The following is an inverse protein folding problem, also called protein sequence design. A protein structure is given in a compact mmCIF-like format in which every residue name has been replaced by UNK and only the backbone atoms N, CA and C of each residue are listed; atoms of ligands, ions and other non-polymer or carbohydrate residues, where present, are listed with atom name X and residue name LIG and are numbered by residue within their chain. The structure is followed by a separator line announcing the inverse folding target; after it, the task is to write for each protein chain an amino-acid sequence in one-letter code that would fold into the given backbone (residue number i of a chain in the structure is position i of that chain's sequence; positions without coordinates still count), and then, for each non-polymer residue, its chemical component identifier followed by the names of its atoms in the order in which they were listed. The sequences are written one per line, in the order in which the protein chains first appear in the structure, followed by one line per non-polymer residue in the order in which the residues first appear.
data_IF_632230310111
#
_entry.id   IF_632230310111
#
_cell.length_a   1.000
_cell.length_b   1.000
_cell.length_c   1.000
_cell.angle_alpha   90.00
_cell.angle_beta   90.00
_cell.angle_gamma   90.00
#
_symmetry.space_group_name_H-M   'P 1'
#
loop_
_entity.id
_entity.type
_entity.pdbx_description
1 polymer ?
#
# COMPACT_ATOMS: atom_id res chain seq x y z
N UNK A 1 23.41 -16.91 6.16
CA UNK A 1 23.34 -16.27 5.04
C UNK A 1 22.07 -15.46 4.88
N UNK A 2 22.31 -14.17 3.96
CA UNK A 2 21.71 -13.33 4.31
C UNK A 2 20.88 -13.31 3.35
N UNK A 3 19.43 -13.67 3.72
CA UNK A 3 18.39 -14.01 2.66
C UNK A 3 18.23 -12.87 0.90
N UNK A 4 18.05 -13.45 -0.05
CA UNK A 4 17.58 -12.93 -1.23
C UNK A 4 16.68 -12.25 -1.13
N UNK A 5 16.19 -11.57 -2.35
CA UNK A 5 15.17 -10.48 -2.64
C UNK A 5 13.59 -11.26 -3.22
N UNK A 6 14.20 -12.76 -3.38
CA UNK A 6 13.46 -13.87 -3.90
C UNK A 6 12.52 -14.33 -2.37
N UNK A 7 13.82 -14.79 -1.72
CA UNK A 7 13.05 -15.13 -0.69
C UNK A 7 12.35 -14.47 0.76
N UNK A 8 12.39 -12.76 0.44
CA UNK A 8 11.49 -11.78 1.28
C UNK A 8 10.52 -12.09 0.54
N UNK A 9 10.36 -11.69 -1.09
CA UNK A 9 9.32 -11.91 -1.64
C UNK A 9 8.08 -12.91 -1.07
N UNK A 10 8.58 -14.11 -1.03
CA UNK A 10 8.19 -15.65 -1.07
C UNK A 10 7.81 -15.25 0.64
N UNK A 11 8.44 -15.16 1.80
CA UNK A 11 8.03 -14.82 3.09
C UNK A 11 6.96 -14.01 2.72
N UNK A 12 6.81 -12.82 2.09
CA UNK A 12 5.82 -11.42 2.36
C UNK A 12 4.61 -11.82 1.68
N UNK A 13 4.51 -13.09 0.75
CA UNK A 13 3.37 -13.33 0.03
C UNK A 13 2.59 -14.28 1.18
N UNK A 14 3.04 -15.11 2.00
CA UNK A 14 2.69 -16.32 2.84
C UNK A 14 2.24 -15.94 3.71
N UNK A 15 2.93 -14.44 4.75
CA UNK A 15 2.09 -13.50 5.90
C UNK A 15 0.54 -12.86 5.28
N UNK A 16 0.79 -12.24 3.89
CA UNK A 16 0.14 -12.03 3.51
C UNK A 16 -1.76 -12.64 3.10
N UNK A 17 -1.41 -13.96 2.56
CA UNK A 17 -2.16 -15.08 2.36
C UNK A 17 -2.58 -14.93 3.66
N UNK A 18 -2.10 -15.29 5.29
CA UNK A 18 -2.92 -15.39 6.14
C UNK A 18 -3.31 -13.94 6.99
N UNK A 19 -2.53 -12.68 6.76
CA UNK A 19 -3.70 -11.45 6.81
C UNK A 19 -2.33 -10.59 6.89
N UNK A 20 -2.91 -9.54 5.38
CA UNK A 20 -2.56 -8.53 5.04
C UNK A 20 -2.62 -7.83 6.03
N UNK A 21 -3.25 -6.99 6.43
CA UNK A 21 -3.02 -6.39 7.96
C UNK A 21 -2.41 -6.51 8.87
N UNK A 22 -1.87 -7.62 9.33
CA UNK A 22 -0.52 -8.22 10.24
C UNK A 22 0.32 -7.73 9.34
N UNK A 23 0.78 -8.39 7.89
CA UNK A 23 1.88 -8.05 6.92
C UNK A 23 2.03 -6.65 6.59
N UNK A 24 0.94 -5.89 6.81
CA UNK A 24 1.53 -3.96 6.31
C UNK A 24 2.07 -3.76 7.62
N UNK A 25 2.01 -4.07 9.24
CA UNK A 25 2.71 -3.91 10.13
C UNK A 25 3.96 -3.89 10.03
N UNK A 26 4.21 -5.47 9.95
CA UNK A 26 5.62 -6.21 10.19
C UNK A 26 6.33 -5.66 8.72
N UNK A 27 5.72 -5.71 7.72
CA UNK A 27 6.61 -5.16 6.08
C UNK A 27 6.83 -3.82 5.91
N UNK A 28 6.16 -2.81 7.01
CA UNK A 28 6.70 -1.56 6.74
C UNK A 28 7.79 -0.54 7.20
N UNK A 29 8.14 -2.02 8.13
CA UNK A 29 9.89 -2.15 8.96
C UNK A 29 10.81 -1.59 7.58
N UNK A 30 10.50 -3.09 6.44
CA UNK A 30 11.73 -2.96 5.35
C UNK A 30 11.17 -1.89 4.77
N UNK A 31 10.46 -1.19 4.34
CA UNK A 31 10.26 0.22 3.43
C UNK A 31 11.16 1.45 4.51
N UNK A 32 11.49 1.45 5.56
CA UNK A 32 11.88 2.36 6.62
C UNK A 32 13.93 2.13 6.72
N UNK A 33 13.85 0.65 6.80
CA UNK A 33 15.06 0.31 6.87
C UNK A 33 16.09 0.54 5.64
N UNK A 34 15.56 -0.02 4.55
CA UNK A 34 16.10 -0.08 3.26
C UNK A 34 17.33 1.12 2.94
N UNK A 35 16.83 2.28 3.11
CA UNK A 35 17.04 3.26 2.61
C UNK A 35 18.36 3.54 3.40
N UNK A 36 18.42 3.04 4.89
CA UNK A 36 20.01 2.81 5.72
C UNK A 36 20.55 1.82 5.08
N UNK A 37 19.89 0.76 4.91
CA UNK A 37 20.73 -0.61 3.99
C UNK A 37 21.21 -0.31 2.66
N UNK A 38 20.87 0.56 2.10
CA UNK A 38 21.19 0.82 0.50
C UNK A 38 22.38 2.76 0.88
N UNK A 39 22.08 3.19 1.79
CA UNK A 39 22.69 4.73 1.64
C UNK A 39 23.33 4.99 3.14
N UNK A 40 23.03 4.35 4.48
CA UNK A 40 23.22 4.84 5.28
C UNK A 40 24.78 4.56 5.53
N UNK A 41 25.59 5.71 6.24
CA UNK A 41 27.05 5.41 6.89
C UNK A 41 26.86 3.93 8.03
N UNK A 42 28.21 3.32 8.06
CA UNK A 42 28.03 2.25 9.20
C UNK A 42 27.64 2.69 10.76
N UNK A 43 27.97 4.00 10.84
CA UNK A 43 27.33 4.69 12.63
C UNK A 43 25.84 4.35 12.26
N UNK A 44 25.25 4.88 11.46
CA UNK A 44 23.54 4.93 11.32
C UNK A 44 23.27 3.45 10.77
N UNK A 45 23.46 2.99 10.17
CA UNK A 45 23.43 1.96 9.44
C UNK A 45 23.28 0.79 11.58
N UNK A 46 24.62 0.81 11.84
CA UNK A 46 25.14 0.23 13.99
C UNK A 46 23.64 0.43 14.76
N UNK A 47 23.32 2.29 15.00
CA UNK A 47 22.81 2.37 15.75
C UNK A 47 21.10 1.88 15.38
N UNK A 48 20.65 2.35 14.18
CA UNK A 48 19.74 1.95 13.83
C UNK A 48 18.90 0.44 13.57
N UNK A 49 19.37 -0.24 12.97
CA UNK A 49 19.52 -1.52 11.98
C UNK A 49 19.36 -2.91 13.33
N UNK A 50 20.50 -2.42 14.06
CA UNK A 50 21.16 -3.44 14.74
C UNK A 50 19.69 -3.73 15.91
N UNK A 51 19.72 -2.97 16.23
CA UNK A 51 18.04 -2.68 17.70
C UNK A 51 16.73 -3.48 16.93
N UNK A 52 16.45 -3.58 15.47
CA UNK A 52 15.30 -4.21 14.81
C UNK A 52 16.01 -5.05 14.82
N UNK A 53 16.83 -6.14 15.36
CA UNK A 53 16.85 -7.49 15.17
C UNK A 53 16.91 -8.26 16.49
N UNK A 54 17.52 -7.19 17.67
CA UNK A 54 17.29 -7.60 19.30
C UNK A 54 15.87 -7.65 19.92
N UNK A 55 15.25 -6.80 19.14
CA UNK A 55 14.23 -7.02 20.04
C UNK A 55 12.60 -6.26 18.66
N UNK A 56 11.41 -6.80 18.94
CA UNK A 56 10.41 -6.74 17.58
C UNK A 56 9.79 -5.21 17.74
N UNK A 57 10.53 -4.08 17.58
CA UNK A 57 10.21 -2.97 17.14
C UNK A 57 9.99 -2.60 15.56
N UNK A 58 9.72 -1.26 15.78
CA UNK A 58 8.82 -0.88 14.47
C UNK A 58 9.76 0.27 13.76
N UNK A 59 9.89 1.00 12.78
CA UNK A 59 10.38 1.71 12.38
C UNK A 59 8.66 2.03 11.39
N UNK A 60 9.15 3.78 11.17
CA UNK A 60 8.45 4.36 10.00
C UNK A 60 8.34 5.36 8.90
N UNK A 61 8.34 5.34 7.68
CA UNK A 61 9.14 5.71 6.75
C UNK A 61 8.12 7.00 6.40
N UNK A 62 8.41 8.04 6.97
CA UNK A 62 7.91 9.41 6.59
C UNK A 62 8.24 10.41 5.39
N UNK A 63 7.47 9.96 4.63
CA UNK A 63 7.83 10.77 3.30
C UNK A 63 6.59 12.05 2.74
N UNK A 64 5.62 11.05 2.91
CA UNK A 64 3.93 11.62 2.34
C UNK A 64 3.43 13.01 2.95
N UNK A 65 2.90 13.78 2.48
CA UNK A 65 2.42 14.72 2.95
C UNK A 65 0.71 15.08 2.81
N UNK A 66 0.18 16.07 3.58
CA UNK A 66 -1.48 15.79 3.09
C UNK A 66 -1.49 16.09 1.82
N UNK A 67 -0.29 17.56 1.12
CA UNK A 67 -0.17 17.74 0.05
C UNK A 67 0.28 17.21 -1.35
N UNK A 68 1.42 16.44 -0.83
CA UNK A 68 2.36 16.15 -1.71
C UNK A 68 1.89 14.06 -1.03
N UNK A 69 1.23 13.41 -1.99
CA UNK A 69 1.44 11.97 -2.07
C UNK A 69 2.67 11.60 -3.40
N UNK A 70 1.73 11.92 -4.63
CA UNK A 70 2.41 10.74 -5.94
C UNK A 70 3.69 11.91 -6.09
N UNK A 71 3.43 13.23 -5.92
CA UNK A 71 4.78 14.74 -6.22
C UNK A 71 5.15 14.37 -5.10
N UNK A 72 6.64 13.53 -4.42
CA UNK A 72 7.77 13.15 -3.56
C UNK A 72 8.37 14.69 -4.16
N UNK A 73 8.25 15.50 -4.48
CA UNK A 73 9.12 16.83 -4.93
C UNK A 73 8.26 17.98 -4.63
N UNK A 74 6.89 17.57 -4.11
CA UNK A 74 6.00 18.76 -4.05
C UNK A 74 5.80 18.98 -2.50
N UNK A 75 6.53 18.15 -1.39
CA UNK A 75 6.50 18.27 -0.06
C UNK A 75 7.61 19.59 0.57
N UNK A 76 7.00 20.39 2.05
CA UNK A 76 7.25 21.17 2.53
C UNK A 76 7.81 20.88 4.07
N UNK A 77 8.08 19.93 4.19
CA UNK A 77 8.58 19.77 5.27
C UNK A 77 10.35 20.39 5.29
N UNK A 78 10.53 21.02 6.12
CA UNK A 78 11.82 21.45 5.65
C UNK A 78 13.12 21.17 6.71
N UNK A 79 14.18 21.20 6.19
CA UNK A 79 14.96 21.14 7.97
C UNK A 79 16.32 22.52 7.18
N UNK A 80 16.56 22.76 8.49
CA UNK A 80 17.87 23.92 8.39
C UNK A 80 19.37 23.27 9.16
N UNK A 81 20.48 23.63 8.45
CA UNK A 81 21.41 23.08 9.30
C UNK A 81 21.76 24.40 10.54
N UNK A 82 21.59 24.12 11.66
CA UNK A 82 22.20 24.56 12.77
C UNK A 82 23.40 23.97 13.39
N UNK A 83 24.62 24.56 12.97
CA UNK A 83 26.02 23.64 13.51
C UNK A 83 26.18 22.53 12.92
N UNK A 84 25.54 21.63 14.29
CA UNK A 84 25.88 20.25 13.96
C UNK A 84 24.86 19.32 14.14
N UNK A 85 23.54 19.74 14.11
CA UNK A 85 22.03 19.50 14.02
C UNK A 85 21.39 19.94 12.64
N UNK A 86 20.61 19.49 12.32
CA UNK A 86 19.30 19.67 11.56
C UNK A 86 18.20 20.47 12.39
N UNK A 87 17.66 21.18 12.29
CA UNK A 87 16.29 21.39 12.91
C UNK A 87 14.47 21.41 11.70
N UNK A 88 14.13 19.75 11.98
CA UNK A 88 13.08 19.64 11.32
C UNK A 88 11.57 20.57 11.67
N UNK A 89 11.01 21.17 10.47
CA UNK A 89 9.35 21.37 10.84
C UNK A 89 8.79 21.14 9.73
N UNK A 90 7.70 20.68 10.12
CA UNK A 90 6.78 19.96 8.77
C UNK A 90 5.92 19.09 9.35
N UNK A 91 4.71 18.88 8.30
CA UNK A 91 3.73 17.72 8.84
C UNK A 91 4.03 16.79 7.63
N UNK A 92 3.82 15.08 8.09
CA UNK A 92 3.68 14.49 7.43
C UNK A 92 2.73 13.28 7.57
N UNK A 93 1.83 12.85 6.95
CA UNK A 93 0.31 11.98 6.47
C UNK A 93 0.60 10.57 6.07
N UNK A 94 -0.41 9.89 7.11
CA UNK A 94 -0.53 8.57 6.17
C UNK A 94 0.77 7.59 6.87
N UNK A 95 1.05 8.19 7.80
CA UNK A 95 2.17 7.20 8.01
C UNK A 95 2.18 5.87 8.75
N UNK A 96 2.69 4.93 7.78
CA UNK A 96 2.56 3.44 8.40
C UNK A 96 3.42 3.54 9.97
N UNK A 97 2.78 2.50 11.11
CA UNK A 97 3.49 2.52 12.14
C UNK A 97 4.02 3.72 13.15
N UNK A 98 3.73 4.40 12.70
CA UNK A 98 4.12 5.52 13.07
C UNK A 98 3.89 5.67 14.79
N UNK A 99 2.71 4.79 15.36
CA UNK A 99 2.25 5.80 17.15
C UNK A 99 3.14 4.63 17.31
N UNK A 100 4.03 3.43 16.91
CA UNK A 100 4.82 2.89 17.50
C UNK A 100 6.58 2.86 17.52
N UNK A 101 6.76 3.73 16.09
CA UNK A 101 8.20 3.89 15.63
C UNK A 101 8.97 4.21 16.95
N UNK A 102 10.06 3.09 16.68
CA UNK A 102 11.42 3.42 17.37
C UNK A 102 11.91 4.17 16.86
N UNK A 103 11.88 4.86 15.12
CA UNK A 103 12.65 5.36 14.50
C UNK A 103 11.71 6.03 13.28
N UNK A 104 11.88 7.34 12.67
CA UNK A 104 11.74 7.56 11.38
C UNK A 104 12.61 7.68 10.35
N UNK A 105 12.60 7.22 9.41
CA UNK A 105 13.29 7.83 8.18
C UNK A 105 12.37 9.17 7.73
N UNK A 106 12.86 10.44 7.64
CA UNK A 106 12.38 11.69 7.31
C UNK A 106 12.99 11.86 6.11
N UNK A 107 11.64 12.39 5.23
CA UNK A 107 12.42 13.35 4.20
C UNK A 107 11.87 14.52 4.26
N UNK A 108 12.87 15.49 4.17
CA UNK A 108 12.58 16.87 4.63
C UNK A 108 13.55 17.54 3.40
N UNK A 109 12.89 18.66 3.09
CA UNK A 109 13.66 20.39 2.21
C UNK A 109 14.88 20.65 2.86
N UNK A 110 15.82 20.81 2.21
CA UNK A 110 17.05 21.23 3.16
C UNK A 110 17.34 22.47 2.22
N UNK A 111 17.46 22.62 0.96
CA UNK A 111 17.21 23.53 -0.16
C UNK A 111 16.40 24.59 -0.12
N UNK A 112 16.16 25.67 0.13
CA UNK A 112 14.58 26.47 0.46
C UNK A 112 14.13 26.93 -1.07
N UNK A 113 15.59 27.22 -2.26
CA UNK A 113 15.18 27.42 -3.82
C UNK A 113 13.69 26.20 -4.19
N UNK A 114 12.69 26.83 -4.73
CA UNK A 114 11.92 25.98 -5.18
C UNK A 114 12.48 25.78 -6.96
N UNK A 115 13.65 26.42 -7.23
CA UNK A 115 14.33 25.95 -8.66
C UNK A 115 15.36 24.74 -8.53
N UNK A 116 15.91 24.64 -7.29
CA UNK A 116 16.44 23.43 -6.79
C UNK A 116 15.66 22.31 -7.40
N UNK A 117 16.42 21.10 -8.12
CA UNK A 117 16.11 20.20 -8.75
C UNK A 117 15.79 19.10 -7.63
N UNK A 118 14.61 18.35 -7.41
CA UNK A 118 14.71 17.79 -6.52
C UNK A 118 15.59 16.57 -5.98
N UNK A 119 16.58 16.18 -7.16
CA UNK A 119 17.62 15.25 -6.45
C UNK A 119 18.98 15.96 -5.66
N UNK A 120 18.74 17.24 -5.67
CA UNK A 120 19.06 18.14 -4.71
C UNK A 120 19.06 19.40 -3.85
N UNK A 121 17.59 18.81 -3.26
CA UNK A 121 16.75 19.93 -2.68
C UNK A 121 16.42 19.20 -1.27
N UNK A 122 16.71 17.96 -1.07
CA UNK A 122 16.15 17.53 0.32
C UNK A 122 17.15 16.51 0.87
N UNK A 123 16.90 16.30 1.93
CA UNK A 123 18.07 15.97 2.52
C UNK A 123 17.10 14.51 3.33
N UNK A 124 17.64 13.61 3.62
CA UNK A 124 17.17 12.38 4.52
C UNK A 124 17.39 12.00 5.49
N UNK A 125 17.13 11.96 6.56
CA UNK A 125 17.65 11.56 8.04
C UNK A 125 16.81 10.40 8.45
N UNK A 126 17.44 9.46 9.72
CA UNK A 126 16.97 8.92 10.79
C UNK A 126 16.66 9.30 11.94
N UNK A 127 15.61 9.37 12.40
CA UNK A 127 15.34 10.67 13.24
C UNK A 127 14.27 9.39 14.31
N UNK A 128 15.02 9.36 15.92
CA UNK A 128 14.53 8.70 16.67
C UNK A 128 13.06 9.29 16.75
N UNK A 129 12.36 7.46 17.64
CA UNK A 129 11.00 8.59 17.72
C UNK A 129 10.44 8.90 18.73
N UNK A 130 11.53 9.51 20.04
CA UNK A 130 10.75 9.86 21.38
C UNK A 130 11.74 11.09 21.08
N UNK A 131 12.44 11.56 19.98
CA UNK A 131 13.11 13.15 19.80
C UNK A 131 11.89 14.31 19.97
N UNK A 132 12.10 15.21 21.13
CA UNK A 132 11.18 16.54 21.41
C UNK A 132 10.81 17.27 20.08
N UNK A 133 9.90 17.83 20.25
CA UNK A 133 8.90 18.35 18.73
C UNK A 133 8.04 17.23 17.84
N UNK A 134 8.52 15.85 17.62
CA UNK A 134 7.18 15.00 17.88
C UNK A 134 6.42 14.97 17.86
N UNK A 135 5.34 15.13 17.23
CA UNK A 135 3.68 15.08 17.84
C UNK A 135 3.20 14.03 17.05
N UNK A 136 2.80 12.59 17.50
CA UNK A 136 1.93 11.58 16.78
C UNK A 136 0.16 11.73 17.03
N UNK A 137 0.13 11.91 15.78
CA UNK A 137 -1.71 12.15 15.34
C UNK A 137 -2.41 10.97 15.92
N UNK A 138 -3.64 11.36 16.23
CA UNK A 138 -4.66 10.01 16.20
C UNK A 138 -4.69 8.90 15.00
N UNK A 139 -4.63 7.20 15.79
CA UNK A 139 -4.96 6.33 14.62
C UNK A 139 -6.10 6.71 13.74
N UNK A 140 -5.73 6.43 12.57
CA UNK A 140 -6.53 6.73 11.60
C UNK A 140 -7.69 5.57 11.20
N UNK A 141 -8.87 5.94 11.06
CA UNK A 141 -9.98 4.76 10.92
C UNK A 141 -9.64 4.65 9.09
N UNK A 142 -9.05 3.65 8.53
CA UNK A 142 -9.30 3.12 7.31
C UNK A 142 -10.01 2.26 7.19
N UNK A 143 -10.15 2.15 5.79
CA UNK A 143 -11.00 1.38 5.14
C UNK A 143 -10.54 -0.51 5.42
N UNK A 144 -9.10 -0.81 4.83
CA UNK A 144 -8.89 -2.10 5.16
C UNK A 144 -7.25 -1.54 6.23
N UNK A 145 -6.37 -2.78 5.95
CA UNK A 145 -4.98 -2.80 7.22
C UNK A 145 -5.68 -2.28 8.59
N UNK A 146 -6.46 -2.47 9.11
CA UNK A 146 -6.80 -1.73 10.22
C UNK A 146 -6.05 -2.16 11.44
N UNK A 147 -5.33 -3.59 11.14
CA UNK A 147 -4.28 -4.17 12.40
C UNK A 147 -2.67 -3.19 12.38
N UNK A 148 -2.75 -2.87 11.45
CA UNK A 148 -1.32 -1.81 11.37
C UNK A 148 -2.05 -0.03 11.85
N UNK A 149 -1.13 0.31 12.77
CA UNK A 149 -0.87 1.22 12.50
C UNK A 149 -0.91 2.70 11.64
N UNK A 150 -1.56 3.69 11.51
CA UNK A 150 -1.20 4.78 10.27
C UNK A 150 -1.47 6.03 10.82
N UNK A 151 -1.18 6.88 10.83
CA UNK A 151 -1.20 8.20 11.47
C UNK A 151 -0.71 9.97 10.55
N UNK A 152 -0.99 10.60 10.97
CA UNK A 152 -0.29 11.85 11.04
C UNK A 152 0.49 12.03 11.75
N UNK A 153 1.68 12.80 11.59
CA UNK A 153 2.88 12.87 11.92
C UNK A 153 3.23 14.58 12.11
N UNK A 154 3.60 15.17 13.03
CA UNK A 154 4.23 17.25 12.66
C UNK A 154 5.11 16.99 13.49
N UNK A 155 6.34 17.56 13.16
CA UNK A 155 7.58 17.57 13.75
C UNK A 155 7.93 19.42 13.67
N UNK A 156 8.07 20.01 15.19
CA UNK A 156 8.14 21.24 15.38
C UNK A 156 9.37 21.49 16.14
N UNK A 157 10.21 22.11 15.45
CA UNK A 157 11.82 22.17 16.12
C UNK A 157 12.10 21.35 16.59
N UNK A 158 12.25 20.05 15.49
CA UNK A 158 12.54 19.06 15.94
C UNK A 158 14.28 18.42 15.76
N UNK A 159 14.90 18.55 16.70
CA UNK A 159 16.64 18.52 16.78
C UNK A 159 17.13 17.21 16.34
N UNK A 160 18.26 17.25 14.85
CA UNK A 160 18.27 15.29 14.48
C UNK A 160 19.97 16.20 13.98
N UNK A 161 21.04 15.31 14.81
CA UNK A 161 22.24 14.95 14.61
C UNK A 161 22.48 15.25 13.51
N UNK A 162 23.66 15.93 12.92
CA UNK A 162 24.25 16.09 11.23
C UNK A 162 24.45 14.53 10.83
N UNK A 163 24.88 13.70 11.98
CA UNK A 163 25.43 12.42 11.93
C UNK A 163 24.51 11.40 11.43
N UNK A 164 23.16 11.88 12.06
CA UNK A 164 21.66 10.86 10.86
C UNK A 164 21.56 10.98 10.26
N UNK A 165 21.90 11.96 9.15
CA UNK A 165 21.96 12.08 7.63
C UNK A 165 22.14 10.78 7.16
N UNK A 166 21.18 10.45 6.08
CA UNK A 166 21.44 9.34 5.15
C UNK A 166 21.54 9.56 3.71
N UNK A 167 22.95 8.92 3.12
CA UNK A 167 23.98 9.59 2.00
C UNK A 167 23.82 11.19 2.52
N UNK A 168 24.13 11.67 1.25
CA UNK A 168 24.62 12.86 1.36
C UNK A 168 23.40 14.34 1.40
N UNK A 169 24.19 15.36 2.25
CA UNK A 169 22.93 16.13 2.04
C UNK A 169 22.88 16.72 0.88
N UNK A 170 21.43 17.16 0.68
CA UNK A 170 21.10 17.33 -0.77
C UNK A 170 20.27 16.21 -1.55
N UNK A 171 20.77 15.05 -0.93
CA UNK A 171 20.83 13.84 -2.14
C UNK A 171 19.57 12.92 -1.11
N UNK A 172 18.62 13.18 -0.59
CA UNK A 172 17.64 12.38 -0.11
C UNK A 172 16.51 12.26 -0.87
N UNK A 173 16.08 12.84 -1.66
CA UNK A 173 15.10 12.75 -3.10
C UNK A 173 15.66 11.22 -4.18
N UNK A 174 16.99 11.18 -4.04
CA UNK A 174 17.38 9.96 -4.60
C UNK A 174 17.58 8.85 -3.53
N UNK A 175 17.66 9.26 -2.40
CA UNK A 175 17.64 8.06 -1.44
C UNK A 175 16.08 7.45 -1.14
N UNK A 176 15.60 8.18 -1.13
CA UNK A 176 13.93 8.08 -1.29
C UNK A 176 13.07 6.85 -2.61
N UNK A 177 13.95 7.65 -3.85
CA UNK A 177 13.06 6.56 -5.03
C UNK A 177 14.54 5.59 -5.15
N UNK A 178 15.78 5.31 -4.72
CA UNK A 178 16.36 4.03 -4.62
C UNK A 178 15.56 3.34 -3.13
N UNK A 179 15.20 3.67 -2.48
CA UNK A 179 13.93 2.50 -1.82
C UNK A 179 12.82 2.44 -2.18
N UNK A 180 12.10 3.30 -2.69
CA UNK A 180 10.97 2.83 -3.47
C UNK A 180 11.22 1.81 -4.54
N UNK A 181 11.91 1.47 -5.45
CA UNK A 181 12.73 0.96 -6.64
C UNK A 181 13.10 -0.69 -5.68
N UNK A 182 13.38 -0.30 -4.83
CA UNK A 182 14.05 -1.62 -4.14
C UNK A 182 13.06 -2.28 -3.17
N UNK A 183 11.66 -1.94 -2.74
CA UNK A 183 10.80 -2.05 -1.88
C UNK A 183 9.53 -2.92 -2.55
N UNK A 184 9.78 -2.29 -3.96
CA UNK A 184 8.22 -2.55 -4.75
C UNK A 184 7.71 -3.75 -4.83
N UNK A 185 8.77 -4.74 -4.84
CA UNK A 185 8.17 -6.39 -5.27
C UNK A 185 7.83 -6.71 -3.88
N UNK A 186 7.88 -6.26 -2.66
CA UNK A 186 7.32 -6.63 -1.79
C UNK A 186 5.78 -6.86 -1.17
N UNK A 187 5.74 -5.05 -2.00
CA UNK A 187 4.40 -4.78 -2.33
C UNK A 187 3.72 -5.45 -2.86
N UNK A 188 4.10 -5.95 -4.02
CA UNK A 188 3.39 -6.50 -4.58
C UNK A 188 3.49 -8.25 -3.90
N UNK A 189 4.38 -8.88 -3.31
CA UNK A 189 4.15 -9.61 -2.90
C UNK A 189 3.07 -9.95 -2.21
N UNK A 190 3.02 -8.86 -1.10
CA UNK A 190 1.74 -8.43 -0.53
C UNK A 190 0.35 -8.88 -0.68
N UNK A 191 0.61 -8.11 -2.08
CA UNK A 191 -1.12 -7.98 -3.04
C UNK A 191 -1.04 -9.61 -3.09
N UNK A 192 -0.20 -10.17 -3.60
CA UNK A 192 -0.06 -12.00 -4.67
C UNK A 192 -0.97 -12.81 -3.74
N UNK A 193 -0.49 -12.49 -2.21
CA UNK A 193 -0.44 -13.54 -1.17
C UNK A 193 -1.84 -13.15 -0.86
N UNK A 194 -2.42 -12.47 -0.57
CA UNK A 194 -3.78 -12.14 -0.36
C UNK A 194 -4.91 -12.80 -1.81
N UNK A 195 -4.44 -12.37 -2.80
CA UNK A 195 -5.23 -12.71 -3.81
C UNK A 195 -5.68 -14.27 -4.17
N UNK A 196 -4.09 -14.63 -3.61
CA UNK A 196 -3.94 -16.31 -3.71
C UNK A 196 -5.48 -16.48 -2.28
N UNK A 197 -5.07 -16.14 -1.37
CA UNK A 197 -6.08 -16.06 0.15
C UNK A 197 -7.40 -16.56 -0.71
N UNK A 198 -7.72 -15.13 -1.91
CA UNK A 198 -9.27 -15.08 -1.90
C UNK A 198 -9.87 -16.22 -3.24
N UNK A 199 -8.57 -16.89 -4.30
CA UNK A 199 -9.05 -17.96 -4.83
C UNK A 199 -9.40 -19.13 -4.10
N UNK A 200 -8.71 -19.11 -3.29
CA UNK A 200 -8.85 -20.46 -2.39
C UNK A 200 -10.39 -20.48 -1.67
N UNK A 201 -10.42 -19.57 -0.94
CA UNK A 201 -11.70 -19.29 -0.39
C UNK A 201 -13.14 -19.36 -1.32
N UNK A 202 -12.71 -18.80 -2.57
CA UNK A 202 -13.70 -18.96 -3.73
C UNK A 202 -14.18 -20.07 -3.99
N UNK A 203 -12.85 -20.89 -4.27
CA UNK A 203 -13.22 -22.17 -5.09
C UNK A 203 -13.54 -22.87 -4.24
N UNK A 204 -13.27 -23.10 -2.72
CA UNK A 204 -14.12 -23.53 -1.94
C UNK A 204 -15.37 -23.50 -1.14
N UNK A 205 -15.86 -22.33 -1.48
CA UNK A 205 -16.87 -22.26 -1.58
C UNK A 205 -17.81 -22.51 -2.40
N UNK A 206 -17.46 -22.25 -3.69
CA UNK A 206 -18.36 -22.67 -5.04
C UNK A 206 -18.22 -24.25 -4.93
N UNK A 207 -17.39 -25.18 -3.86
CA UNK A 207 -17.99 -26.55 -3.95
C UNK A 207 -18.75 -26.92 -2.77
N UNK A 208 -19.09 -25.83 -2.05
CA UNK A 208 -20.21 -25.77 -0.48
C UNK A 208 -21.07 -25.44 -1.26
N UNK A 209 -21.21 -24.17 -1.76
CA UNK A 209 -22.95 -23.43 -2.13
C UNK A 209 -23.67 -24.27 -3.29
N UNK A 210 -24.93 -24.60 -2.84
CA UNK A 210 -25.46 -24.97 -3.71
C UNK A 210 -26.92 -23.86 -4.35
N UNK A 211 -26.85 -23.98 -5.84
CA UNK A 211 -28.24 -23.24 -6.11
C UNK A 211 -28.57 -24.28 -7.88
N UNK A 212 -29.72 -23.60 -7.88
CA UNK A 212 -30.59 -24.76 -8.92
C UNK A 212 -30.77 -26.50 -9.30
N UNK A 213 -30.36 -26.65 -8.01
CA UNK A 213 -30.55 -28.09 -8.08
C UNK A 213 -28.65 -28.70 -7.88
N UNK A 214 -27.54 -28.00 -8.20
CA UNK A 214 -25.93 -28.41 -7.88
C UNK A 214 -25.04 -27.81 -7.37
N UNK A 215 -24.01 -27.66 -7.00
CA UNK A 215 -22.83 -27.20 -6.95
C UNK A 215 -23.05 -25.24 -7.24
N UNK A 216 -22.39 -24.67 -7.04
CA UNK A 216 -22.47 -23.45 -8.35
C UNK A 216 -21.05 -23.37 -8.86
N UNK A 217 -20.23 -24.29 -8.89
CA UNK A 217 -18.77 -24.46 -9.33
C UNK A 217 -19.23 -25.45 -10.97
N UNK A 218 -20.66 -26.40 -10.81
CA UNK A 218 -21.09 -26.49 -11.69
C UNK A 218 -21.00 -25.48 -12.86
N UNK A 219 -22.14 -24.20 -12.55
CA UNK A 219 -22.57 -23.37 -13.21
C UNK A 219 -21.10 -22.96 -14.29
N UNK A 220 -21.00 -22.62 -15.46
CA UNK A 220 -19.86 -22.31 -16.46
C UNK A 220 -19.23 -20.97 -16.22
N UNK A 221 -20.05 -19.86 -15.56
CA UNK A 221 -20.19 -18.41 -15.50
C UNK A 221 -19.58 -18.28 -14.00
N UNK A 222 -19.35 -19.51 -13.20
CA UNK A 222 -18.67 -19.65 -11.87
C UNK A 222 -17.31 -19.98 -12.60
N UNK A 223 -17.13 -21.54 -13.25
CA UNK A 223 -15.67 -21.47 -13.60
C UNK A 223 -15.04 -20.98 -14.59
N UNK A 224 -15.48 -19.91 -15.46
CA UNK A 224 -14.52 -18.56 -15.74
C UNK A 224 -14.20 -17.81 -14.90
N UNK A 225 -14.92 -17.17 -13.95
CA UNK A 225 -14.19 -16.21 -12.66
C UNK A 225 -13.31 -16.86 -12.31
N UNK A 226 -13.56 -18.25 -11.55
CA UNK A 226 -12.15 -18.82 -10.80
C UNK A 226 -11.08 -18.88 -11.70
N UNK A 227 -10.92 -19.43 -13.07
CA UNK A 227 -9.98 -19.45 -13.78
C UNK A 227 -9.39 -18.35 -14.39
N UNK A 228 -10.09 -17.32 -14.51
CA UNK A 228 -9.37 -16.14 -14.36
C UNK A 228 -8.78 -15.39 -13.43
N UNK A 229 -9.72 -15.98 -12.17
CA UNK A 229 -9.02 -15.52 -10.98
C UNK A 229 -7.67 -16.58 -10.82
N UNK A 230 -7.35 -17.80 -10.93
CA UNK A 230 -6.57 -18.41 -10.60
C UNK A 230 -5.24 -18.14 -12.11
N UNK A 231 -5.52 -17.39 -12.79
CA UNK A 231 -4.31 -17.40 -14.43
C UNK A 231 -4.06 -15.60 -13.73
N UNK A 232 -4.87 -15.01 -13.28
CA UNK A 232 -4.43 -13.67 -12.57
C UNK A 232 -3.47 -13.55 -11.48
N UNK A 233 -3.66 -14.62 -10.55
CA UNK A 233 -2.84 -14.86 -9.14
C UNK A 233 -1.27 -15.62 -10.01
N UNK A 234 -1.26 -16.64 -10.98
CA UNK A 234 -0.18 -17.01 -11.03
C UNK A 234 0.48 -16.24 -11.78
N UNK A 235 0.11 -15.19 -12.80
CA UNK A 235 0.58 -14.09 -13.22
C UNK A 235 1.59 -12.99 -12.53
N UNK A 236 0.85 -12.54 -11.66
CA UNK A 236 1.01 -11.82 -10.43
C UNK A 236 2.45 -12.47 -9.67
N UNK A 237 2.14 -13.53 -9.29
CA UNK A 237 3.47 -14.21 -8.96
C UNK A 237 4.61 -14.14 -10.00
N UNK A 238 4.66 -14.30 -10.58
CA UNK A 238 5.39 -14.67 -11.76
C UNK A 238 6.22 -13.26 -12.48
N UNK A 239 5.52 -12.09 -12.17
CA UNK A 239 5.58 -10.60 -12.24
C UNK A 239 6.49 -10.67 -10.94
N UNK A 240 5.61 -10.66 -9.66
CA UNK A 240 6.49 -10.16 -8.15
C UNK A 240 8.10 -11.08 -8.20
N UNK A 241 8.27 -12.54 -8.73
CA UNK A 241 9.42 -12.98 -8.30
C UNK A 241 10.61 -13.02 -9.30
N UNK A 242 9.84 -12.88 -10.63
CA UNK A 242 10.97 -12.48 -11.36
C UNK A 242 11.41 -10.56 -11.25
N UNK A 243 10.52 -9.64 -10.84
CA UNK A 243 11.06 -8.47 -10.16
C UNK A 243 11.70 -8.70 -9.30
N UNK A 244 11.65 -8.99 -8.26
CA UNK A 244 12.08 -9.70 -7.22
C UNK A 244 13.90 -10.44 -7.95
N UNK A 245 14.14 -10.95 -8.72
CA UNK A 245 14.63 -11.81 -9.37
C UNK A 245 15.89 -10.83 -9.86
N UNK A 246 15.62 -9.47 -10.30
CA UNK A 246 15.86 -8.16 -11.84
C UNK A 246 16.47 -7.93 -10.82
N UNK A 247 15.88 -7.34 -9.59
CA UNK A 247 16.43 -6.70 -8.31
C UNK A 247 17.71 -7.14 -7.82
N UNK A 248 18.30 -8.46 -7.80
CA UNK A 248 19.28 -8.86 -7.37
C UNK A 248 20.52 -9.08 -8.43
N UNK A 249 20.33 -8.80 -9.74
CA UNK A 249 20.86 -9.14 -11.15
C UNK A 249 21.54 -7.93 -11.76
N UNK A 250 21.22 -6.78 -11.50
CA UNK A 250 21.36 -5.45 -12.06
C UNK A 250 21.17 -4.07 -11.45
N UNK A 251 22.17 -3.17 -11.39
CA UNK A 251 22.58 -2.04 -10.70
C UNK A 251 22.05 -1.17 -11.96
N UNK A 252 21.10 -1.82 -13.24
CA UNK A 252 21.18 -1.22 -14.58
C UNK A 252 19.44 -1.87 -14.94
N UNK A 253 18.28 -2.32 -14.39
CA UNK A 253 17.21 -2.83 -15.14
C UNK A 253 16.24 -1.42 -14.80
N UNK A 254 15.51 -0.65 -15.85
CA UNK A 254 14.90 0.16 -16.38
C UNK A 254 13.56 0.03 -15.18
N UNK A 255 13.54 1.24 -14.27
CA UNK A 255 12.12 1.42 -13.43
C UNK A 255 11.08 1.19 -14.07
N UNK A 256 10.72 1.53 -15.31
CA UNK A 256 9.74 0.77 -15.93
C UNK A 256 8.86 -0.66 -15.79
N UNK A 257 9.58 -1.42 -15.57
CA UNK A 257 9.45 -2.62 -14.81
C UNK A 257 9.32 -3.06 -13.22
N UNK A 258 9.53 -2.58 -13.10
CA UNK A 258 9.23 -2.49 -10.97
C UNK A 258 7.87 -1.98 -11.39
N UNK A 259 7.97 -0.74 -11.95
CA UNK A 259 6.36 0.05 -11.77
C UNK A 259 5.77 -0.82 -11.79
N UNK A 260 5.68 -1.80 -13.34
CA UNK A 260 4.29 -2.73 -13.88
C UNK A 260 4.17 -3.85 -12.77
N UNK A 261 5.38 -4.35 -11.92
CA UNK A 261 4.87 -5.17 -11.38
C UNK A 261 4.45 -5.16 -9.93
N UNK A 262 4.24 -3.38 -9.45
CA UNK A 262 3.60 -3.02 -8.64
C UNK A 262 1.92 -2.84 -9.04
N UNK A 263 1.58 -1.88 -9.95
CA UNK A 263 0.36 -1.58 -10.66
C UNK A 263 -0.49 -3.60 -10.80
N UNK A 264 -0.01 -4.47 -11.50
CA UNK A 264 -0.43 -4.99 -12.30
C UNK A 264 -1.02 -6.61 -10.65
N UNK A 265 -0.41 -6.24 -9.72
CA UNK A 265 -1.06 -7.63 -8.83
C UNK A 265 -1.80 -6.64 -7.76
N UNK A 266 -2.06 -5.47 -7.63
CA UNK A 266 -2.36 -4.54 -6.76
C UNK A 266 -4.03 -4.41 -8.03
N UNK A 267 -3.57 -3.92 -9.18
CA UNK A 267 -5.17 -4.04 -9.82
C UNK A 267 -5.72 -5.39 -9.94
N UNK A 268 -4.83 -6.25 -10.32
CA UNK A 268 -5.43 -7.86 -9.89
C UNK A 268 -6.53 -8.07 -8.50
N UNK A 269 -5.78 -7.59 -7.34
CA UNK A 269 -6.11 -7.81 -5.88
C UNK A 269 -7.70 -7.33 -6.07
N UNK A 270 -7.90 -6.09 -7.03
CA UNK A 270 -8.76 -5.23 -6.75
C UNK A 270 -10.04 -5.87 -7.38
N UNK A 271 -9.79 -6.41 -8.42
CA UNK A 271 -10.81 -7.49 -9.32
C UNK A 271 -11.04 -8.58 -8.67
N UNK A 272 -9.77 -9.22 -8.13
CA UNK A 272 -10.00 -10.95 -7.31
C UNK A 272 -10.86 -10.65 -6.25
N UNK A 273 -11.10 -9.68 -5.33
CA UNK A 273 -11.77 -9.15 -4.11
C UNK A 273 -12.96 -9.37 -4.79
N UNK A 274 -13.58 -8.43 -5.84
CA UNK A 274 -14.75 -8.07 -6.16
C UNK A 274 -15.11 -9.44 -7.00
N UNK A 275 -14.42 -10.03 -7.64
CA UNK A 275 -14.72 -11.59 -8.07
C UNK A 275 -15.82 -12.43 -7.02
N UNK A 276 -14.67 -12.86 -5.78
CA UNK A 276 -14.99 -13.25 -4.80
C UNK A 276 -16.21 -12.86 -3.98
N UNK A 277 -16.86 -11.42 -4.23
CA UNK A 277 -18.06 -11.36 -3.60
C UNK A 277 -18.76 -11.49 -4.36
N UNK A 278 -18.43 -11.63 -5.90
CA UNK A 278 -19.95 -11.38 -6.74
C UNK A 278 -20.26 -13.13 -6.87
N UNK A 279 -18.94 -14.22 -6.28
CA UNK A 279 -19.54 -15.50 -5.86
C UNK A 279 -19.93 -15.49 -4.47
N UNK A 280 -20.44 -14.51 -3.95
CA UNK A 280 -20.95 -14.37 -2.24
C UNK A 280 -22.52 -14.03 -2.58
N UNK A 281 -23.49 -14.85 -1.72
CA UNK A 281 -24.95 -14.07 -2.29
C UNK A 281 -25.15 -12.74 -1.61
N UNK A 282 -26.19 -12.30 -1.54
CA UNK A 282 -26.40 -10.75 -1.37
C UNK A 282 -26.58 -10.63 0.35
N UNK A 283 -26.99 -11.78 1.42
CA UNK A 283 -27.17 -11.75 2.46
C UNK A 283 -26.06 -12.52 3.28
N UNK A 284 -24.81 -12.66 2.94
CA UNK A 284 -23.35 -13.13 3.45
C UNK A 284 -22.32 -11.93 3.58
N UNK A 285 -22.82 -10.56 3.65
CA UNK A 285 -22.45 -9.15 3.52
C UNK A 285 -21.56 -9.47 4.88
N UNK A 286 -22.06 -9.91 5.99
CA UNK A 286 -22.37 -9.42 7.18
C UNK A 286 -20.64 -10.29 7.39
N UNK A 287 -19.72 -9.49 8.12
CA UNK A 287 -18.55 -9.26 8.54
C UNK A 287 -17.83 -10.96 9.48
N UNK A 288 -18.88 -11.50 9.88
CA UNK A 288 -19.28 -12.84 10.56
C UNK A 288 -19.36 -14.09 9.77
N UNK A 289 -19.37 -13.72 8.68
CA UNK A 289 -19.79 -14.98 7.56
C UNK A 289 -17.85 -15.14 6.41
N UNK A 290 -17.65 -14.27 6.41
CA UNK A 290 -16.65 -14.67 5.65
C UNK A 290 -15.34 -13.96 5.72
N UNK A 291 -13.81 -14.63 5.97
CA UNK A 291 -12.83 -14.27 6.99
C UNK A 291 -12.15 -13.47 5.87
N UNK A 292 -12.27 -13.05 4.78
CA UNK A 292 -11.66 -12.65 3.59
C UNK A 292 -11.94 -11.00 4.09
N UNK A 293 -13.24 -10.76 3.94
CA UNK A 293 -13.77 -9.56 4.66
C UNK A 293 -13.59 -9.09 5.58
N UNK A 294 -13.28 -10.08 6.67
CA UNK A 294 -12.87 -9.40 8.10
C UNK A 294 -11.68 -8.43 8.33
N UNK A 295 -10.12 -9.00 7.23
CA UNK A 295 -9.36 -7.79 7.19
C UNK A 295 -8.89 -6.98 6.14
N UNK A 296 -10.08 -7.12 5.51
CA UNK A 296 -9.83 -5.88 4.19
C UNK A 296 -11.63 -5.62 4.17
N UNK A 297 -11.92 -4.88 4.11
CA UNK A 297 -12.81 -3.60 4.15
C UNK A 297 -13.78 -4.00 3.03
N UNK A 298 -14.12 -5.17 2.41
CA UNK A 298 -15.33 -4.85 1.53
C UNK A 298 -16.71 -4.80 2.77
N UNK A 299 -16.95 -3.20 3.02
CA UNK A 299 -18.19 -3.58 4.02
C UNK A 299 -19.49 -3.42 3.36
N UNK A 300 -20.18 -4.02 3.20
CA UNK A 300 -21.67 -3.91 2.97
C UNK A 300 -22.05 -3.57 4.49
N UNK A 301 -22.28 -2.83 5.00
CA UNK A 301 -23.33 -2.36 5.81
C UNK A 301 -24.63 -2.42 6.07
N UNK A 302 -25.04 -3.94 7.09
CA UNK A 302 -26.28 -3.88 7.15
C UNK A 302 -26.85 -3.09 7.93
N UNK A 303 -27.80 -2.14 7.46
CA UNK A 303 -28.73 -1.08 8.75
C UNK A 303 -29.70 -0.78 7.92
N UNK A 304 -30.87 -0.65 8.40
CA UNK A 304 -32.27 -0.38 8.07
C UNK A 304 -32.28 1.12 6.70
N UNK A 305 -33.18 0.87 6.02
CA UNK A 305 -34.04 2.07 5.81
C UNK A 305 -33.43 3.14 4.76
N UNK A 306 -33.30 3.24 3.34
CA UNK A 306 -32.98 4.29 2.51
C UNK A 306 -31.70 4.99 2.35
N UNK A 307 -31.57 4.94 1.35
CA UNK A 307 -30.44 5.75 0.26
C UNK A 307 -29.26 4.57 0.39
N UNK A 308 -28.69 3.82 -0.53
CA UNK A 308 -27.75 2.96 -1.36
C UNK A 308 -26.55 3.92 -1.91
N UNK A 309 -25.68 4.53 -1.81
CA UNK A 309 -25.06 4.63 -2.91
C UNK A 309 -23.16 3.79 -2.74
N UNK A 310 -23.18 2.49 -3.22
CA UNK A 310 -22.25 1.97 -3.58
C UNK A 310 -20.70 2.36 -4.72
N UNK A 311 -19.89 2.67 -4.44
CA UNK A 311 -18.96 2.99 -5.49
C UNK A 311 -18.20 1.83 -5.65
N UNK A 312 -17.89 1.35 -6.56
CA UNK A 312 -17.09 -0.08 -7.23
C UNK A 312 -16.27 0.78 -8.82
N UNK A 313 -14.91 0.90 -8.15
CA UNK A 313 -13.94 1.52 -9.11
C UNK A 313 -13.57 0.72 -10.53
N UNK A 314 -14.70 0.40 -11.56
CA UNK A 314 -13.99 -0.88 -12.72
C UNK A 314 -12.86 0.19 -13.91
N UNK A 315 -12.09 -0.16 -14.12
CA UNK A 315 -11.36 0.39 -15.91
C UNK A 315 -12.14 1.33 -15.91
N UNK A 316 -11.48 2.34 -15.80
CA UNK A 316 -12.24 4.08 -16.00
C UNK A 316 -13.36 4.12 -16.20
N UNK A 317 -14.59 3.07 -15.95
CA UNK A 317 -16.37 3.45 -15.82
C UNK A 317 -16.44 2.93 -14.59
N UNK A 318 -17.58 4.20 -14.45
CA UNK A 318 -18.25 3.97 -13.06
C UNK A 318 -19.47 3.45 -12.97
N UNK A 319 -19.77 2.68 -12.66
CA UNK A 319 -21.29 2.04 -12.49
C UNK A 319 -22.13 2.50 -11.37
N UNK A 320 -23.03 3.65 -11.75
CA UNK A 320 -23.93 3.93 -11.08
C UNK A 320 -25.28 3.43 -10.93
N UNK A 321 -26.02 2.55 -10.12
CA UNK A 321 -27.33 2.00 -10.11
C UNK A 321 -28.09 3.17 -9.67
N UNK A 322 -29.13 3.81 -10.40
CA UNK A 322 -29.92 4.69 -10.30
C UNK A 322 -31.27 3.96 -9.99
N UNK A 323 -31.87 3.79 -9.11
CA UNK A 323 -33.18 3.23 -9.07
C UNK A 323 -34.21 4.29 -8.99
N UNK A 324 -35.09 4.07 -10.52
CA UNK A 324 -35.94 5.07 -10.34
C UNK A 324 -37.38 4.77 -9.40
N UNK A 325 -37.71 5.46 -8.51
CA UNK A 325 -38.46 5.31 -7.47
C UNK A 325 -40.30 4.27 -8.24
N UNK A 326 -40.80 3.67 -7.26
CA UNK A 326 -42.02 3.29 -8.14
C UNK A 326 -43.33 3.96 -8.81
N UNK A 327 -43.28 3.86 -9.91
CA UNK A 327 -44.99 4.65 -10.16
C UNK A 327 -45.82 3.67 -10.04
N UNK A 328 -46.98 3.71 -9.29
CA UNK A 328 -47.89 2.55 -8.74
C UNK A 328 -48.44 1.72 -10.30
N UNK A 329 -47.92 0.35 -10.15
CA UNK A 329 -48.64 -0.64 -11.03
C UNK A 329 -47.54 -0.83 -12.20
N UNK A 330 -46.11 -0.99 -11.94
CA UNK A 330 -45.33 -1.63 -12.69
C UNK A 330 -44.53 -2.10 -12.16
N UNK A 331 -43.39 -3.12 -12.86
CA UNK A 331 -42.26 -3.98 -11.72
C UNK A 331 -41.30 -3.72 -12.06
N UNK A 332 -40.49 -3.42 -10.63
CA UNK A 332 -39.27 -2.66 -11.08
C UNK A 332 -38.53 -2.85 -12.50
N UNK A 333 -38.02 -1.85 -13.57
CA UNK A 333 -36.91 -2.11 -14.67
C UNK A 333 -35.64 -1.73 -13.69
N UNK A 334 -35.04 -2.66 -13.66
CA UNK A 334 -33.58 -2.25 -13.62
C UNK A 334 -32.64 -1.61 -14.82
N UNK A 335 -32.33 -0.49 -14.72
CA UNK A 335 -31.85 0.61 -15.84
C UNK A 335 -30.36 0.34 -15.70
N UNK A 336 -29.27 -0.95 -16.33
CA UNK A 336 -28.10 0.04 -16.38
C UNK A 336 -27.30 0.85 -17.14
N UNK A 337 -26.88 2.29 -16.60
CA UNK A 337 -26.38 3.05 -16.87
C UNK A 337 -24.71 3.03 -16.66
N UNK A 338 -23.96 2.90 -17.82
CA UNK A 338 -22.95 2.95 -18.02
C UNK A 338 -22.11 4.68 -17.95
N UNK A 339 -21.87 5.51 -17.24
CA UNK A 339 -21.17 6.56 -17.42
C UNK A 339 -20.12 6.28 -17.85
N UNK A 340 -18.99 7.07 -19.19
CA UNK A 340 -18.05 6.73 -19.54
C UNK A 340 -17.78 8.04 -19.31
N UNK A 341 -16.27 8.62 -18.45
CA UNK A 341 -15.43 9.35 -17.89
C UNK A 341 -14.73 9.57 -18.51
N UNK A 342 -15.03 10.31 -19.67
CA UNK A 342 -13.84 11.01 -21.22
C UNK A 342 -12.41 11.51 -20.29
N UNK A 343 -11.24 11.23 -20.35
CA UNK A 343 -10.17 11.69 -19.95
C UNK A 343 -9.99 12.66 -20.89
N UNK A 344 -9.77 14.08 -20.74
CA UNK A 344 -8.78 15.09 -21.84
C UNK A 344 -7.75 14.98 -22.28
N UNK A 345 -7.06 14.63 -23.57
CA UNK A 345 -5.89 13.74 -23.25
C UNK A 345 -4.90 14.95 -23.79
N UNK A 346 -5.14 16.13 -23.36
CA UNK A 346 -4.90 17.35 -24.17
C UNK A 346 -3.75 18.02 -23.48
N UNK A 347 -2.96 17.82 -22.50
CA UNK A 347 -1.99 18.26 -21.85
C UNK A 347 -1.00 18.00 -21.46
N UNK A 348 -0.27 17.29 -22.91
CA UNK A 348 1.27 16.73 -23.10
C UNK A 348 1.25 17.04 -24.47
N UNK A 349 1.48 18.68 -24.61
CA UNK A 349 2.08 19.32 -25.76
C UNK A 349 3.10 20.52 -24.70
#
# INVERSE_FOLDING_TARGET
MPMDMVCNTIVSEEIAYGCSGIGTAIMANDLAETPLILCGNDDVKKRFLTRMTEEPLVASYAVTESIAGSDVAGIKTKCEKKGDEYVINGSKMWITNAGYANWFFVLARSDPDPKTPPGKAFTAFAVEGDTPGITRGKKEINLGQRCSDTRGVTFEDVRVPAANVIGAPGEGFKVAMKTFDKTRPLVAALATGLAARCLDEAAKYALERKTFGTHIANHQAIQFILADMAVNVELARLMTYRSAHETIFVLFVSTKRQTVCHYAPCEQVSFLLAASIFTAPANEYSSNQWKVTEHESVVVDSLDTLHFRCFIVFRWKVYVVLDSGPSVNETPKKQWFAVEVESRRDALE
#
